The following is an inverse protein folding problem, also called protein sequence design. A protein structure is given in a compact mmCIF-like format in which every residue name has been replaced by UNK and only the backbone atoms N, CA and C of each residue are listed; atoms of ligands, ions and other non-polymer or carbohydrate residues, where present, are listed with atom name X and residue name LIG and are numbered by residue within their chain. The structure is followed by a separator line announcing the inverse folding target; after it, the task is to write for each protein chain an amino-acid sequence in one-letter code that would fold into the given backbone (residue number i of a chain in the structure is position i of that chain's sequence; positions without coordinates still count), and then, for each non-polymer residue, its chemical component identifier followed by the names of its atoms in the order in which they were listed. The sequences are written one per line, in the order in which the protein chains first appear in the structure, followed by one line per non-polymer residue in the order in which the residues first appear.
data_IF_242733306308
#
_entry.id   IF_242733306308
#
_cell.length_a   1.000
_cell.length_b   1.000
_cell.length_c   1.000
_cell.angle_alpha   90.00
_cell.angle_beta   90.00
_cell.angle_gamma   90.00
#
_symmetry.space_group_name_H-M   'P 1'
#
loop_
_entity.id
_entity.type
_entity.pdbx_description
1 polymer ?
#
# COMPACT_ATOMS: atom_id res chain seq x y z
N UNK A 1 -6.30 8.92 5.50
CA UNK A 1 -6.58 10.08 6.14
C UNK A 1 -7.18 9.69 7.92
N UNK A 2 -6.40 10.69 8.58
CA UNK A 2 -6.92 10.73 10.05
C UNK A 2 -8.65 11.15 10.28
N UNK A 3 -8.87 10.48 11.54
CA UNK A 3 -10.03 11.35 11.96
C UNK A 3 -10.04 12.73 12.13
N UNK A 4 -11.16 13.45 11.34
CA UNK A 4 -11.53 14.60 12.04
C UNK A 4 -11.43 15.23 13.21
N UNK A 5 -12.36 14.65 13.67
CA UNK A 5 -12.44 14.57 15.37
C UNK A 5 -10.79 14.36 15.81
N UNK A 6 -9.74 13.89 15.28
CA UNK A 6 -8.80 13.89 16.41
C UNK A 6 -8.23 15.03 16.82
N UNK A 7 -8.47 16.26 15.41
CA UNK A 7 -7.98 17.28 15.62
C UNK A 7 -8.69 18.08 16.97
N UNK A 8 -10.02 17.62 17.32
CA UNK A 8 -10.89 18.59 17.76
C UNK A 8 -11.00 18.03 19.83
N UNK A 9 -10.10 19.14 20.61
CA UNK A 9 -9.84 18.47 21.62
C UNK A 9 -11.25 18.49 22.71
N UNK A 10 -12.21 19.33 21.99
CA UNK A 10 -14.01 19.82 22.42
C UNK A 10 -14.53 17.96 22.08
N UNK A 11 -14.16 17.03 21.24
CA UNK A 11 -14.88 15.74 20.99
C UNK A 11 -14.19 14.97 21.37
N UNK A 12 -12.59 14.91 22.06
CA UNK A 12 -11.95 13.99 22.60
C UNK A 12 -10.89 13.60 22.32
N UNK A 13 -10.14 14.65 20.78
CA UNK A 13 -8.78 14.25 20.26
C UNK A 13 -7.77 15.32 20.84
N UNK A 14 -6.82 14.12 20.60
CA UNK A 14 -5.47 14.81 20.54
C UNK A 14 -4.84 15.42 19.36
N UNK A 15 -4.61 16.64 19.16
CA UNK A 15 -4.03 17.40 18.30
C UNK A 15 -2.33 17.02 18.28
N UNK A 16 -2.01 16.92 19.46
CA UNK A 16 -0.73 16.86 19.56
C UNK A 16 0.39 15.73 19.27
N UNK A 17 -1.13 14.97 19.69
CA UNK A 17 -0.29 13.34 19.02
C UNK A 17 -0.28 13.78 17.14
N UNK A 18 -0.99 14.41 17.07
CA UNK A 18 -0.71 14.74 15.18
C UNK A 18 0.31 15.19 15.18
N UNK A 19 0.78 16.77 15.84
CA UNK A 19 1.84 17.56 15.79
C UNK A 19 3.35 16.22 16.39
N UNK A 20 2.96 15.92 17.11
CA UNK A 20 4.33 14.68 17.41
C UNK A 20 4.69 13.80 16.08
N UNK A 21 3.67 13.23 16.23
CA UNK A 21 3.55 12.58 14.70
C UNK A 21 4.22 13.19 13.55
N UNK A 22 3.81 14.19 13.25
CA UNK A 22 4.42 14.94 12.33
C UNK A 22 5.59 15.49 11.98
N UNK A 23 6.48 16.06 13.56
CA UNK A 23 7.53 15.87 13.72
C UNK A 23 8.76 15.27 13.65
N UNK A 24 7.63 13.54 13.81
CA UNK A 24 8.84 12.37 14.23
C UNK A 24 9.09 11.68 12.36
N UNK A 25 7.92 12.41 11.43
CA UNK A 25 8.11 12.25 9.79
C UNK A 25 8.38 13.24 9.53
N UNK A 26 9.16 14.43 10.28
CA UNK A 26 10.19 15.59 9.46
C UNK A 26 8.98 16.56 8.74
N UNK A 27 7.69 16.34 8.47
CA UNK A 27 6.76 17.12 8.04
C UNK A 27 6.33 18.28 8.91
N UNK A 28 4.98 19.38 8.24
CA UNK A 28 5.00 20.24 8.84
C UNK A 28 4.19 20.02 9.78
N UNK A 29 4.04 21.12 10.75
CA UNK A 29 2.95 20.52 12.03
C UNK A 29 2.15 21.73 11.94
N UNK A 30 2.57 22.53 11.22
CA UNK A 30 1.85 24.55 10.71
C UNK A 30 0.74 23.45 10.15
N UNK A 31 0.61 22.61 9.51
CA UNK A 31 -0.66 22.22 8.74
C UNK A 31 -1.80 21.64 9.71
N UNK A 32 -1.58 21.09 11.32
CA UNK A 32 -2.27 20.51 11.86
C UNK A 32 -3.25 21.72 12.19
N UNK A 33 -2.44 22.93 12.65
CA UNK A 33 -3.50 24.03 13.24
C UNK A 33 -4.11 24.59 11.92
N UNK A 34 -3.40 24.39 10.61
CA UNK A 34 -4.48 24.73 8.95
C UNK A 34 -5.74 24.17 9.36
N UNK A 35 -5.26 22.78 9.38
CA UNK A 35 -7.19 21.62 9.65
C UNK A 35 -7.93 22.02 10.20
N UNK A 36 -7.29 22.49 11.25
CA UNK A 36 -7.99 22.51 13.26
C UNK A 36 -9.21 24.13 12.48
N UNK A 37 -8.24 25.21 12.03
CA UNK A 37 -9.08 26.56 11.59
C UNK A 37 -9.98 26.42 10.33
N UNK A 38 -9.37 25.05 9.49
CA UNK A 38 -10.26 24.85 7.88
C UNK A 38 -11.77 24.10 9.05
N UNK A 39 -11.66 23.37 10.16
CA UNK A 39 -12.80 22.40 10.45
C UNK A 39 -13.76 23.46 11.72
N UNK A 40 -13.01 24.42 11.92
CA UNK A 40 -14.03 25.78 12.73
C UNK A 40 -14.71 26.05 11.22
N UNK A 41 -13.91 26.64 10.53
CA UNK A 41 -14.91 27.29 9.14
C UNK A 41 -16.13 26.47 8.83
N UNK A 42 -15.88 25.00 8.15
CA UNK A 42 -16.98 24.26 7.93
C UNK A 42 -18.00 24.07 8.82
N UNK A 43 -17.23 23.86 10.18
CA UNK A 43 -18.37 23.64 11.51
C UNK A 43 -19.41 24.83 11.34
N UNK A 44 -18.52 26.21 11.26
CA UNK A 44 -19.47 27.31 11.47
C UNK A 44 -20.53 27.43 10.49
N UNK A 45 -20.62 27.15 9.32
CA UNK A 45 -21.42 27.34 8.22
C UNK A 45 -21.98 26.06 7.96
N UNK A 46 -21.79 24.60 8.66
CA UNK A 46 -22.75 23.70 9.06
C UNK A 46 -23.81 24.12 10.08
N UNK A 47 -23.37 24.90 10.72
CA UNK A 47 -24.24 25.42 11.83
C UNK A 47 -25.20 26.30 11.48
N UNK A 48 -24.74 27.25 10.77
CA UNK A 48 -25.78 28.30 9.80
C UNK A 48 -26.81 27.43 9.05
N UNK A 49 -26.36 26.41 8.46
CA UNK A 49 -27.12 25.71 7.45
C UNK A 49 -28.11 24.94 8.52
N UNK A 50 -28.04 24.29 9.48
CA UNK A 50 -28.63 23.59 10.31
C UNK A 50 -29.92 25.01 10.87
N UNK A 51 -29.39 26.22 11.25
CA UNK A 51 -30.14 27.09 11.78
C UNK A 51 -31.10 27.83 10.87
N UNK A 52 -30.60 27.95 9.16
CA UNK A 52 -31.55 27.84 8.38
C UNK A 52 -32.95 27.05 8.16
N UNK A 53 -32.24 25.61 7.83
CA UNK A 53 -32.75 24.52 8.18
C UNK A 53 -34.16 24.94 9.34
N UNK A 54 -33.70 25.06 10.54
CA UNK A 54 -34.39 25.26 11.75
C UNK A 54 -36.08 26.38 11.29
N UNK A 55 -35.44 27.58 10.58
CA UNK A 55 -35.96 28.28 10.51
C UNK A 55 -36.80 27.98 9.37
N UNK A 56 -37.07 27.50 7.98
CA UNK A 56 -37.45 26.98 7.26
C UNK A 56 -38.79 26.22 7.75
N UNK A 57 -38.23 25.37 8.61
CA UNK A 57 -39.65 24.59 9.31
C UNK A 57 -40.48 25.21 9.82
N UNK A 58 -39.75 26.76 10.91
CA UNK A 58 -41.34 27.14 11.26
C UNK A 58 -41.84 27.70 10.55
N UNK A 59 -41.25 28.58 9.54
CA UNK A 59 -42.11 29.38 8.81
C UNK A 59 -43.33 27.96 7.97
N UNK A 60 -42.62 26.91 7.66
CA UNK A 60 -43.53 26.28 6.85
C UNK A 60 -44.59 25.83 8.29
N UNK A 61 -44.58 25.62 9.42
CA UNK A 61 -45.77 25.64 10.38
C UNK A 61 -46.31 26.72 10.52
N UNK A 62 -45.72 27.77 10.38
CA UNK A 62 -46.39 28.90 10.34
C UNK A 62 -47.74 29.41 8.98
N UNK A 63 -47.24 29.22 8.22
CA UNK A 63 -47.60 29.07 6.72
C UNK A 63 -48.59 27.85 6.78
N UNK A 64 -48.62 26.62 7.58
CA UNK A 64 -49.86 25.89 7.74
C UNK A 64 -50.75 26.33 8.96
N UNK A 65 -50.36 27.30 9.28
CA UNK A 65 -51.38 27.51 10.43
C UNK A 65 -52.44 28.72 9.65
N UNK A 66 -51.70 29.30 9.28
CA UNK A 66 -52.64 30.64 8.67
C UNK A 66 -53.23 30.09 7.29
N UNK A 67 -52.73 29.18 6.75
CA UNK A 67 -53.60 28.81 5.44
C UNK A 67 -54.80 27.94 5.92
N UNK A 68 -54.56 27.41 7.26
CA UNK A 68 -56.28 26.50 8.10
C UNK A 68 -56.63 27.59 8.49
N UNK A 69 -56.87 29.14 9.01
CA UNK A 69 -57.18 29.97 9.19
C UNK A 69 -57.57 31.00 7.47
N UNK A 70 -57.33 30.29 6.70
CA UNK A 70 -57.71 31.09 5.65
C UNK A 70 -57.47 32.92 5.58
N UNK A 71 -56.11 32.70 6.21
CA UNK A 71 -55.19 34.18 6.80
C UNK A 71 -53.83 34.30 5.23
N UNK A 72 -54.07 35.21 5.25
CA UNK A 72 -53.05 36.03 3.85
C UNK A 72 -51.58 35.25 4.28
N UNK A 73 -50.58 34.51 3.55
CA UNK A 73 -49.76 33.81 3.84
C UNK A 73 -48.66 33.86 2.52
N UNK A 74 -48.30 35.38 1.95
CA UNK A 74 -48.14 35.89 0.70
C UNK A 74 -46.25 36.23 1.27
N UNK A 75 -46.43 36.79 2.46
CA UNK A 75 -45.26 37.24 3.54
C UNK A 75 -44.16 35.64 3.44
N UNK A 76 -45.04 35.28 4.50
CA UNK A 76 -44.30 33.97 4.74
C UNK A 76 -43.88 33.38 3.74
N UNK A 77 -44.83 33.00 2.65
CA UNK A 77 -44.34 32.32 1.09
C UNK A 77 -42.99 32.90 0.79
N UNK A 78 -42.69 34.40 0.63
CA UNK A 78 -41.69 35.27 0.00
C UNK A 78 -40.41 34.72 1.27
N UNK A 79 -40.45 35.10 2.52
CA UNK A 79 -39.44 34.60 3.44
C UNK A 79 -39.11 33.17 3.31
N UNK A 80 -40.08 32.29 2.84
CA UNK A 80 -39.69 31.46 2.89
C UNK A 80 -38.89 30.67 1.64
N UNK A 81 -39.30 31.37 0.21
CA UNK A 81 -38.31 31.17 -0.90
C UNK A 81 -36.47 31.77 -0.47
N UNK A 82 -36.64 32.84 0.34
CA UNK A 82 -35.50 33.88 0.78
C UNK A 82 -34.90 32.60 1.58
N UNK A 83 -35.12 32.49 2.50
CA UNK A 83 -34.50 31.25 3.31
C UNK A 83 -34.16 30.19 2.23
N UNK A 84 -34.76 29.54 1.22
CA UNK A 84 -34.39 28.57 0.64
C UNK A 84 -33.17 28.78 -0.49
N UNK A 85 -33.38 30.18 -1.01
CA UNK A 85 -31.77 30.47 -1.69
C UNK A 85 -30.86 30.86 -0.52
N UNK A 86 -30.87 31.16 0.41
CA UNK A 86 -29.67 30.99 1.63
C UNK A 86 -29.21 29.37 1.40
N UNK A 87 -30.52 28.76 2.03
CA UNK A 87 -30.04 27.26 2.04
C UNK A 87 -29.66 26.53 1.29
N UNK A 88 -29.61 27.04 -0.09
CA UNK A 88 -28.52 26.76 -1.28
C UNK A 88 -27.14 26.82 -1.32
N UNK A 89 -27.72 28.47 -1.06
CA UNK A 89 -26.05 28.97 -0.70
C UNK A 89 -25.09 28.06 0.11
N UNK A 90 -25.79 28.42 0.98
CA UNK A 90 -24.85 27.16 2.20
C UNK A 90 -24.76 25.82 2.19
N UNK A 91 -25.33 24.93 1.44
CA UNK A 91 -24.82 23.92 0.87
C UNK A 91 -24.05 24.00 -0.20
N UNK A 92 -23.72 24.83 -1.13
CA UNK A 92 -22.48 24.61 -1.58
C UNK A 92 -21.20 25.41 -1.06
N UNK A 93 -21.27 26.16 -0.35
CA UNK A 93 -20.26 26.66 0.67
C UNK A 93 -19.87 25.87 1.26
N UNK A 94 -20.95 25.09 1.90
CA UNK A 94 -20.55 23.79 3.20
C UNK A 94 -19.84 23.07 2.36
N UNK A 95 -19.90 22.50 0.68
CA UNK A 95 -19.64 21.25 0.33
C UNK A 95 -18.03 21.83 0.06
N UNK A 96 -17.90 22.70 -0.47
CA UNK A 96 -16.63 23.38 -0.99
C UNK A 96 -15.87 23.33 0.63
N UNK A 97 -16.21 23.44 1.68
CA UNK A 97 -14.84 24.13 2.58
C UNK A 97 -15.11 22.77 2.90
N UNK A 98 -16.05 21.15 2.84
CA UNK A 98 -15.76 19.98 3.05
C UNK A 98 -14.50 19.62 2.02
N UNK A 99 -14.70 19.68 1.06
CA UNK A 99 -13.53 19.25 0.34
C UNK A 99 -12.19 19.80 0.47
N UNK A 100 -12.08 21.27 0.43
CA UNK A 100 -10.90 21.82 0.99
C UNK A 100 -10.45 21.34 2.71
N UNK A 101 -11.21 21.12 3.65
CA UNK A 101 -10.92 20.48 4.73
C UNK A 101 -10.30 18.64 4.60
N UNK A 102 -11.09 18.02 3.79
CA UNK A 102 -10.37 16.69 3.32
C UNK A 102 -9.28 16.56 2.99
N UNK A 103 -9.32 17.51 1.86
CA UNK A 103 -8.09 17.44 0.87
C UNK A 103 -6.77 17.85 1.78
N UNK A 104 -6.85 18.81 2.71
CA UNK A 104 -5.28 19.17 3.09
C UNK A 104 -5.55 18.38 4.05
N UNK A 105 -6.46 17.77 5.23
CA UNK A 105 -6.45 16.66 5.76
C UNK A 105 -5.85 15.45 5.50
N UNK A 106 -5.87 14.96 3.96
CA UNK A 106 -5.27 13.80 3.42
C UNK A 106 -3.52 14.25 3.59
N UNK A 107 -3.51 14.78 2.91
CA UNK A 107 -1.91 15.39 3.26
C UNK A 107 -1.14 14.76 4.69
N UNK A 108 -1.75 14.92 5.59
CA UNK A 108 -1.57 14.44 7.14
C UNK A 108 -0.97 12.92 6.69
N UNK A 109 -0.06 12.20 6.98
CA UNK A 109 0.51 10.69 7.68
C UNK A 109 -0.25 9.95 8.75
N UNK A 110 -0.40 8.99 8.92
CA UNK A 110 -1.11 8.09 10.18
C UNK A 110 0.09 8.58 10.90
N UNK A 111 -0.93 8.08 12.31
CA UNK A 111 -0.41 8.17 13.52
C UNK A 111 0.95 7.46 13.53
N UNK A 112 2.43 7.71 13.28
CA UNK A 112 3.85 6.93 13.67
C UNK A 112 3.29 6.04 15.06
N UNK A 113 3.69 4.58 14.99
CA UNK A 113 3.47 4.13 16.33
C UNK A 113 4.62 4.51 17.17
N UNK A 114 4.51 4.03 18.76
CA UNK A 114 4.87 4.33 19.21
C UNK A 114 6.33 3.40 19.26
N UNK A 115 6.14 2.43 18.73
CA UNK A 115 7.81 1.62 18.76
C UNK A 115 8.13 1.81 17.48
N UNK A 116 8.42 2.91 16.73
CA UNK A 116 9.32 3.07 15.22
C UNK A 116 10.20 3.90 16.07
N UNK A 117 11.36 3.87 15.36
CA UNK A 117 12.77 4.58 15.44
C UNK A 117 12.34 5.81 14.59
N UNK A 118 12.99 6.61 15.67
CA UNK A 118 13.14 8.16 15.20
C UNK A 118 13.45 8.26 14.13
N UNK A 119 13.77 8.82 13.33
CA UNK A 119 15.14 8.98 12.28
C UNK A 119 14.68 9.46 11.09
N UNK A 120 15.81 10.25 10.31
CA UNK A 120 14.92 10.84 9.02
C UNK A 120 15.99 10.13 7.98
N UNK A 121 16.98 9.05 8.20
CA UNK A 121 17.68 8.59 7.79
C UNK A 121 17.37 6.98 7.93
N UNK A 122 17.40 6.36 6.77
CA UNK A 122 17.54 5.16 6.57
C UNK A 122 18.70 3.97 6.75
N UNK A 123 19.98 4.12 6.95
CA UNK A 123 20.91 3.79 7.83
C UNK A 123 20.55 3.73 9.08
N UNK A 124 19.66 4.39 10.10
CA UNK A 124 18.99 4.08 11.35
C UNK A 124 18.43 3.18 11.61
N UNK A 125 17.91 2.61 10.36
CA UNK A 125 16.65 1.64 10.96
C UNK A 125 17.28 0.45 11.24
N UNK A 126 16.50 0.24 12.24
CA UNK A 126 16.78 -0.97 13.70
C UNK A 126 16.63 -2.50 13.27
N UNK A 127 17.72 -3.03 13.17
CA UNK A 127 17.94 -4.80 12.92
C UNK A 127 16.60 -5.28 14.20
N UNK A 128 15.87 -5.72 13.74
CA UNK A 128 14.63 -6.64 14.40
C UNK A 128 15.02 -7.76 14.82
N UNK A 129 15.65 -8.62 13.84
CA UNK A 129 16.25 -9.93 14.03
C UNK A 129 16.67 -10.59 12.66
N UNK A 130 17.60 -11.13 12.08
CA UNK A 130 18.61 -12.05 11.25
C UNK A 130 17.88 -13.35 11.44
N UNK A 131 18.17 -14.35 10.52
CA UNK A 131 18.27 -15.31 9.84
C UNK A 131 19.30 -15.71 8.67
N UNK A 132 19.72 -16.85 8.98
CA UNK A 132 20.70 -17.50 8.11
C UNK A 132 20.12 -19.28 7.49
N UNK A 133 20.50 -19.78 7.05
CA UNK A 133 20.01 -21.35 6.54
C UNK A 133 21.23 -21.84 7.88
N UNK A 134 20.67 -23.05 8.61
CA UNK A 134 21.64 -24.04 9.20
C UNK A 134 22.81 -24.69 8.34
N UNK A 135 23.74 -24.51 9.29
CA UNK A 135 24.71 -25.63 8.49
C UNK A 135 24.83 -26.78 8.37
N UNK A 136 24.17 -27.74 7.15
CA UNK A 136 24.47 -29.16 7.18
C UNK A 136 25.53 -29.60 6.30
N UNK A 137 26.29 -30.65 6.72
CA UNK A 137 27.23 -31.71 6.10
C UNK A 137 26.49 -32.22 4.50
N UNK A 138 27.51 -32.00 3.64
CA UNK A 138 27.08 -32.20 2.06
C UNK A 138 25.95 -31.44 1.63
N UNK A 139 25.19 -30.20 2.15
CA UNK A 139 24.18 -29.68 1.54
C UNK A 139 24.46 -28.10 1.13
N UNK A 140 24.51 -27.71 0.01
CA UNK A 140 24.66 -26.44 -0.74
C UNK A 140 23.85 -25.02 0.47
N UNK A 141 24.58 -24.60 1.49
CA UNK A 141 23.89 -23.61 2.13
C UNK A 141 24.71 -22.25 2.22
N UNK A 142 23.45 -21.42 2.12
CA UNK A 142 23.94 -19.90 2.09
C UNK A 142 24.19 -19.35 2.81
N UNK A 143 24.90 -18.37 2.64
CA UNK A 143 25.49 -17.77 4.15
C UNK A 143 25.85 -16.35 3.27
N UNK A 144 25.67 -15.30 4.76
CA UNK A 144 25.46 -14.18 4.36
C UNK A 144 26.97 -13.60 4.39
N UNK A 145 27.77 -13.97 3.57
CA UNK A 145 28.93 -13.77 3.01
C UNK A 145 29.25 -12.81 1.56
N UNK A 146 30.22 -12.25 1.74
CA UNK A 146 30.42 -11.64 0.33
C UNK A 146 31.11 -12.32 -0.58
N UNK A 147 30.88 -12.52 -2.00
CA UNK A 147 31.40 -13.84 -3.04
C UNK A 147 32.21 -13.05 -3.85
N UNK A 148 33.46 -12.94 -4.01
CA UNK A 148 34.32 -12.18 -5.40
C UNK A 148 34.26 -13.06 -6.60
N UNK A 149 34.28 -14.45 -6.59
CA UNK A 149 34.33 -15.12 -7.41
C UNK A 149 33.01 -16.26 -7.73
N UNK A 150 31.73 -15.07 -8.21
CA UNK A 150 30.57 -15.85 -8.38
C UNK A 150 29.86 -14.17 -9.67
N UNK A 151 29.31 -14.76 -10.22
CA UNK A 151 28.40 -13.74 -11.15
C UNK A 151 27.10 -12.77 -10.51
N UNK A 152 27.18 -11.68 -10.98
CA UNK A 152 25.69 -10.93 -10.78
C UNK A 152 24.49 -11.72 -10.79
N UNK A 153 23.27 -10.99 -10.54
CA UNK A 153 22.34 -11.83 -11.00
C UNK A 153 22.20 -11.88 -12.58
N UNK A 154 22.46 -10.36 -13.14
CA UNK A 154 22.10 -10.07 -14.23
C UNK A 154 22.76 -11.05 -15.50
N UNK A 155 23.94 -11.61 -15.10
CA UNK A 155 25.11 -12.43 -15.88
C UNK A 155 24.92 -13.66 -15.74
N UNK A 156 24.04 -14.13 -14.78
CA UNK A 156 24.10 -15.36 -14.22
C UNK A 156 21.74 -15.47 -15.60
N UNK A 157 21.36 -14.62 -14.86
CA UNK A 157 20.06 -14.71 -16.61
C UNK A 157 20.52 -14.57 -17.56
N UNK A 158 21.54 -14.09 -17.54
CA UNK A 158 21.83 -14.05 -19.48
C UNK A 158 22.47 -15.34 -19.76
N UNK A 159 23.10 -16.22 -19.00
CA UNK A 159 24.01 -17.36 -19.30
C UNK A 159 22.97 -18.77 -19.06
N UNK A 160 21.85 -18.42 -18.22
CA UNK A 160 20.99 -19.51 -18.67
C UNK A 160 19.84 -19.16 -19.43
N UNK A 161 19.98 -18.03 -20.43
CA UNK A 161 18.81 -18.06 -21.61
C UNK A 161 17.60 -17.40 -20.99
N UNK A 162 17.61 -16.51 -19.81
CA UNK A 162 16.85 -16.70 -18.72
C UNK A 162 16.25 -14.95 -19.29
N UNK A 163 16.85 -14.27 -19.87
CA UNK A 163 16.45 -12.61 -20.32
C UNK A 163 17.33 -12.43 -21.32
N UNK A 164 16.34 -10.94 -22.16
CA UNK A 164 16.99 -10.25 -22.96
C UNK A 164 17.17 -8.83 -22.96
N UNK A 165 18.01 -8.37 -22.51
CA UNK A 165 18.13 -6.62 -22.04
C UNK A 165 17.87 -5.47 -22.78
N UNK A 166 18.96 -6.64 -24.36
CA UNK A 166 18.98 -5.55 -25.50
C UNK A 166 17.89 -5.27 -26.13
N UNK A 167 17.35 -6.75 -26.29
CA UNK A 167 15.61 -6.22 -27.14
C UNK A 167 14.92 -5.75 -26.80
N UNK A 168 15.13 -5.72 -25.02
CA UNK A 168 13.98 -4.95 -23.78
C UNK A 168 14.28 -3.29 -23.66
N UNK A 169 15.44 -3.03 -23.66
CA UNK A 169 15.71 -1.83 -24.11
C UNK A 169 15.52 -0.99 -25.15
N UNK A 170 15.95 -1.27 -26.52
CA UNK A 170 15.19 -1.64 -27.58
C UNK A 170 13.35 -0.94 -27.72
N UNK A 171 12.66 -1.95 -27.10
CA UNK A 171 11.43 -2.11 -27.36
C UNK A 171 10.37 -1.04 -26.54
N UNK A 172 11.43 -1.08 -25.15
CA UNK A 172 10.57 -0.70 -24.03
C UNK A 172 11.15 0.69 -23.45
N UNK A 173 12.57 0.98 -23.93
CA UNK A 173 13.64 1.87 -23.46
C UNK A 173 14.15 1.50 -21.83
N UNK A 174 14.93 2.39 -21.12
CA UNK A 174 15.94 2.07 -20.02
C UNK A 174 14.99 1.44 -19.31
N UNK A 175 15.59 0.32 -18.38
CA UNK A 175 14.57 -1.03 -17.50
C UNK A 175 13.84 -1.46 -18.49
N UNK A 176 13.94 -1.68 -19.88
CA UNK A 176 12.87 -2.90 -20.30
C UNK A 176 13.77 -3.98 -20.52
N UNK A 177 12.77 -5.14 -20.49
CA UNK A 177 13.30 -6.23 -20.50
C UNK A 177 12.35 -7.29 -21.10
N UNK A 178 12.69 -8.24 -21.78
CA UNK A 178 11.95 -9.73 -22.28
C UNK A 178 12.74 -10.74 -21.11
N UNK A 179 11.79 -11.82 -20.11
CA UNK A 179 12.01 -12.81 -19.97
C UNK A 179 11.79 -13.74 -20.97
N UNK A 180 12.84 -14.59 -21.39
CA UNK A 180 13.05 -15.91 -22.03
C UNK A 180 12.94 -17.01 -21.21
N UNK A 181 12.77 -18.13 -22.28
CA UNK A 181 13.05 -19.85 -21.58
C UNK A 181 12.76 -19.86 -19.91
N UNK A 182 14.59 -19.83 -19.06
CA UNK A 182 14.32 -20.56 -17.92
C UNK A 182 14.00 -19.27 -16.59
N UNK A 183 14.20 -18.28 -17.83
CA UNK A 183 13.45 -16.79 -16.65
C UNK A 183 12.19 -17.11 -16.25
N UNK A 184 11.16 -17.25 -17.84
CA UNK A 184 9.69 -17.06 -18.02
C UNK A 184 9.47 -18.59 -16.57
N UNK A 185 10.13 -19.45 -17.00
CA UNK A 185 9.82 -20.36 -16.12
C UNK A 185 9.71 -20.00 -14.43
N UNK A 186 10.86 -19.75 -14.45
CA UNK A 186 11.29 -19.54 -12.98
C UNK A 186 10.33 -18.30 -12.50
N UNK A 187 10.23 -17.31 -13.03
CA UNK A 187 8.94 -16.58 -12.60
C UNK A 187 7.64 -17.04 -12.44
N UNK A 188 7.32 -17.99 -13.39
CA UNK A 188 5.72 -18.96 -13.04
C UNK A 188 5.94 -19.68 -11.82
N UNK A 189 7.23 -20.15 -11.63
CA UNK A 189 7.21 -20.82 -10.79
C UNK A 189 7.34 -20.22 -9.20
N UNK A 190 7.58 -19.19 -9.16
CA UNK A 190 7.51 -18.62 -8.12
C UNK A 190 6.33 -17.37 -7.61
N UNK A 191 5.56 -17.11 -9.32
CA UNK A 191 4.07 -17.05 -8.50
C UNK A 191 3.14 -17.80 -8.03
N UNK A 192 3.26 -19.13 -8.96
CA UNK A 192 2.44 -20.03 -8.09
C UNK A 192 2.79 -21.09 -7.13
N UNK A 193 4.32 -20.66 -6.56
CA UNK A 193 4.81 -21.32 -5.67
C UNK A 193 4.04 -20.04 -3.88
N UNK A 194 4.49 -19.08 -4.37
CA UNK A 194 3.81 -17.82 -3.65
C UNK A 194 1.80 -18.21 -3.05
N UNK A 195 1.64 -17.88 -4.59
CA UNK A 195 0.40 -18.25 -4.14
C UNK A 195 -0.19 -19.24 -3.03
N UNK A 196 0.39 -20.80 -3.72
CA UNK A 196 0.31 -21.71 -2.99
C UNK A 196 0.68 -22.02 -1.75
N UNK A 197 1.55 -20.97 -1.28
CA UNK A 197 1.89 -20.85 0.22
C UNK A 197 0.62 -20.03 0.85
N UNK A 198 0.63 -18.58 0.56
CA UNK A 198 -0.56 -17.97 1.22
C UNK A 198 -2.03 -19.25 1.14
N UNK A 199 -2.26 -19.84 0.02
CA UNK A 199 -3.70 -20.58 -0.03
C UNK A 199 -3.41 -21.76 1.34
N UNK A 200 -2.81 -22.57 1.67
CA UNK A 200 -2.33 -23.22 2.66
C UNK A 200 -2.55 -22.58 3.75
N UNK A 201 -2.19 -21.26 3.97
CA UNK A 201 -2.44 -20.18 5.14
C UNK A 201 -3.76 -19.76 5.37
N UNK A 202 -4.70 -20.06 4.44
CA UNK A 202 -6.12 -19.69 4.92
C UNK A 202 -6.11 -18.27 4.08
N UNK A 203 -5.61 -17.62 2.64
CA UNK A 203 -5.67 -16.52 2.49
C UNK A 203 -6.75 -17.05 1.05
N UNK A 204 -7.28 -16.50 0.42
CA UNK A 204 -7.91 -16.01 -1.03
C UNK A 204 -7.37 -15.86 -1.88
N UNK A 205 -7.20 -16.83 -3.08
CA UNK A 205 -6.00 -15.36 -4.03
C UNK A 205 -7.35 -14.56 -4.84
N UNK A 206 -6.46 -13.62 -5.43
CA UNK A 206 -7.23 -12.83 -5.96
C UNK A 206 -6.46 -12.10 -6.85
N UNK A 207 -6.08 -12.09 -8.26
CA UNK A 207 -5.52 -11.44 -9.11
C UNK A 207 -6.84 -10.07 -9.31
N UNK A 208 -6.04 -8.74 -9.31
CA UNK A 208 -6.86 -7.32 -9.30
C UNK A 208 -7.16 -7.21 -10.54
N UNK A 209 -7.73 -5.97 -10.90
CA UNK A 209 -7.67 -5.58 -12.02
C UNK A 209 -6.29 -4.89 -12.43
N UNK A 210 -5.44 -4.24 -13.72
CA UNK A 210 -4.43 -3.71 -13.61
C UNK A 210 -4.21 -2.32 -13.63
N UNK A 211 -5.50 -2.14 -13.76
CA UNK A 211 -5.71 -0.30 -13.64
C UNK A 211 -6.53 0.03 -13.21
N UNK A 212 -6.46 1.41 -12.64
CA UNK A 212 -7.90 1.27 -11.86
C UNK A 212 -8.84 3.26 -12.11
N UNK A 213 -9.89 3.66 -11.63
CA UNK A 213 -10.42 5.07 -12.28
C UNK A 213 -9.68 5.82 -11.12
N UNK A 214 -9.24 6.73 -11.87
CA UNK A 214 -8.88 8.04 -10.84
C UNK A 214 -9.13 8.28 -9.51
N UNK A 215 -10.50 8.26 -9.73
CA UNK A 215 -11.22 8.49 -8.35
C UNK A 215 -10.83 7.31 -7.16
N UNK A 216 -10.67 5.96 -7.27
CA UNK A 216 -10.48 5.41 -6.93
C UNK A 216 -9.01 4.98 -6.20
N UNK A 217 -7.98 5.24 -7.26
CA UNK A 217 -6.84 5.85 -7.20
C UNK A 217 -6.43 6.62 -6.22
N UNK A 218 -7.00 7.54 -5.99
CA UNK A 218 -6.78 8.92 -5.41
C UNK A 218 -7.10 8.26 -4.17
N UNK A 219 -7.73 7.96 -3.63
CA UNK A 219 -7.89 7.48 -2.21
C UNK A 219 -7.31 5.74 -1.81
N UNK A 220 -6.28 5.54 -2.55
CA UNK A 220 -5.13 4.19 -1.78
C UNK A 220 -3.72 4.60 -2.56
N UNK A 221 -3.62 6.10 -3.09
CA UNK A 221 -2.32 6.34 -3.58
C UNK A 221 -1.88 7.86 -2.86
N UNK A 222 -1.14 8.16 -2.60
CA UNK A 222 -0.81 9.60 -2.16
C UNK A 222 -0.42 10.19 -3.29
N UNK A 223 -0.50 11.69 -3.44
CA UNK A 223 -0.14 12.36 -4.16
C UNK A 223 0.43 12.71 -4.56
N UNK A 224 2.07 12.39 -4.29
CA UNK A 224 3.19 12.64 -4.68
C UNK A 224 3.58 11.20 -5.81
N UNK A 225 3.05 10.01 -5.41
CA UNK A 225 3.09 8.47 -6.02
C UNK A 225 2.44 9.16 -7.58
N UNK A 226 1.46 10.07 -7.85
CA UNK A 226 1.00 9.91 -9.32
C UNK A 226 2.21 10.80 -10.00
N UNK A 227 2.60 11.28 -9.78
CA UNK A 227 3.94 12.46 -10.59
C UNK A 227 4.72 11.04 -10.97
N UNK A 228 5.52 10.50 -9.49
CA UNK A 228 6.69 9.63 -9.63
C UNK A 228 6.11 7.94 -9.33
N UNK A 229 5.45 7.88 -9.40
CA UNK A 229 5.24 6.22 -9.54
C UNK A 229 4.14 5.52 -10.72
N UNK A 230 3.12 6.11 -10.60
CA UNK A 230 1.80 6.30 -11.44
C UNK A 230 1.87 6.33 -12.86
N UNK A 231 1.74 5.26 -13.89
CA UNK A 231 1.50 5.13 -15.26
C UNK A 231 0.29 5.90 -15.22
N UNK A 232 -0.47 6.52 -16.74
CA UNK A 232 -1.29 7.28 -16.59
C UNK A 232 -1.84 6.91 -17.91
N UNK A 233 -3.18 5.93 -17.89
CA UNK A 233 -3.64 5.34 -19.30
C UNK A 233 -4.82 6.85 -20.06
N UNK A 234 -4.85 7.50 -20.73
CA UNK A 234 -5.39 8.61 -21.50
C UNK A 234 -6.10 7.43 -22.89
N UNK A 235 -7.38 8.18 -23.08
CA UNK A 235 -8.28 7.66 -24.00
C UNK A 235 -9.57 8.61 -24.22
N UNK A 236 -10.56 8.20 -25.03
CA UNK A 236 -11.84 8.62 -25.44
C UNK A 236 -12.87 8.56 -23.57
N UNK A 237 -12.56 7.80 -22.50
CA UNK A 237 -13.16 8.05 -21.56
C UNK A 237 -12.62 8.60 -20.60
N UNK A 238 -13.31 8.19 -19.31
CA UNK A 238 -12.50 8.39 -18.22
C UNK A 238 -10.83 8.34 -18.04
N UNK A 239 -10.19 9.35 -17.36
CA UNK A 239 -8.66 8.81 -17.01
C UNK A 239 -8.22 7.52 -15.94
N UNK A 240 -7.13 6.60 -16.22
CA UNK A 240 -6.96 5.34 -15.71
C UNK A 240 -5.69 5.85 -15.32
N UNK A 241 -5.51 4.39 -14.33
CA UNK A 241 -3.79 4.63 -13.79
C UNK A 241 -3.30 2.95 -13.89
N UNK A 242 -2.31 2.71 -14.24
CA UNK A 242 -1.98 1.25 -13.87
C UNK A 242 -1.59 1.19 -12.50
N UNK A 243 -1.79 0.11 -12.09
CA UNK A 243 -0.93 -0.08 -10.65
C UNK A 243 0.02 -0.29 -10.39
N UNK A 244 0.52 0.00 -8.82
CA UNK A 244 2.21 -0.24 -8.87
C UNK A 244 2.46 -1.04 -7.74
N UNK A 245 1.10 -1.69 -7.52
CA UNK A 245 0.97 -2.74 -6.67
C UNK A 245 -0.35 -3.43 -6.32
N UNK A 246 -0.79 -4.43 -6.45
CA UNK A 246 -2.52 -4.79 -6.29
C UNK A 246 -2.80 -4.57 -4.80
N UNK A 247 -2.04 -3.95 -3.67
CA UNK A 247 -2.57 -3.64 -2.49
C UNK A 247 -3.64 -2.54 -3.08
N UNK A 248 -3.34 -1.69 -3.89
CA UNK A 248 -4.20 -0.47 -4.64
C UNK A 248 -5.28 -1.26 -4.98
N UNK A 249 -6.03 -1.87 -5.86
CA UNK A 249 -7.19 -2.37 -6.10
C UNK A 249 -7.71 -3.35 -5.15
N UNK A 250 -7.10 -3.80 -4.67
CA UNK A 250 -7.45 -5.07 -3.07
C UNK A 250 -8.24 -3.73 -1.89
N UNK A 251 -7.60 -2.99 -1.37
CA UNK A 251 -7.85 -2.06 -0.40
C UNK A 251 -9.37 -1.25 -1.13
N UNK A 252 -9.58 -1.18 -1.88
CA UNK A 252 -10.75 -0.12 -3.14
C UNK A 252 -11.60 -1.58 -3.32
N UNK A 253 -11.16 -3.22 -3.27
CA UNK A 253 -12.32 -3.98 -3.59
C UNK A 253 -13.54 -3.95 -2.17
N UNK A 254 -13.44 -3.59 -1.26
CA UNK A 254 -14.45 -3.17 -0.55
C UNK A 254 -14.83 -2.39 0.25
N UNK A 255 -14.62 -1.33 -0.83
CA UNK A 255 -14.99 0.41 -0.75
C UNK A 255 -16.39 1.05 -0.42
N UNK A 256 -16.72 1.61 0.26
CA UNK A 256 -18.08 1.35 0.91
C UNK A 256 -18.70 0.30 1.94
N UNK A 257 -17.74 -0.71 1.89
CA UNK A 257 -18.98 -2.19 2.52
C UNK A 257 -18.66 -1.75 4.18
N UNK A 258 -19.95 -2.90 4.52
CA UNK A 258 -19.95 -2.54 5.90
C UNK A 258 -20.15 -3.91 6.25
N UNK A 259 -18.57 -4.53 7.36
CA UNK A 259 -18.91 -5.59 8.18
C UNK A 259 -19.29 -5.68 9.39
N UNK A 260 -21.22 -6.04 9.37
CA UNK A 260 -21.95 -6.08 10.58
C UNK A 260 -21.80 -6.70 11.75
N UNK A 261 -21.17 -8.00 11.29
CA UNK A 261 -20.74 -9.21 11.97
C UNK A 261 -18.93 -9.88 12.39
N UNK A 262 -18.56 -8.61 12.45
CA UNK A 262 -17.03 -9.43 12.41
C UNK A 262 -16.41 -9.91 13.08
N UNK A 263 -16.77 -10.55 14.09
CA UNK A 263 -16.62 -11.63 14.47
C UNK A 263 -16.51 -13.21 13.70
N UNK A 264 -17.30 -13.10 12.74
CA UNK A 264 -17.55 -14.19 11.38
C UNK A 264 -16.92 -13.44 10.16
N UNK A 265 -16.56 -12.58 9.76
CA UNK A 265 -16.56 -11.91 8.80
C UNK A 265 -14.96 -11.25 8.52
N UNK A 266 -14.48 -10.95 9.74
CA UNK A 266 -13.24 -10.90 9.98
C UNK A 266 -12.24 -11.19 10.59
N UNK A 267 -11.14 -12.00 10.60
CA UNK A 267 -10.30 -11.30 9.26
C UNK A 267 -10.51 -11.66 8.22
N UNK A 268 -10.58 -10.98 6.77
CA UNK A 268 -10.42 -11.25 5.83
C UNK A 268 -8.40 -11.27 5.15
N UNK A 269 -8.51 -12.34 4.32
CA UNK A 269 -7.08 -12.30 3.91
C UNK A 269 -7.40 -12.88 2.35
N UNK A 270 -6.21 -11.47 1.84
CA UNK A 270 -5.91 -11.91 0.26
C UNK A 270 -4.72 -12.10 -0.08
N UNK A 271 -4.57 -13.05 -0.62
CA UNK A 271 -3.21 -13.28 -1.97
C UNK A 271 -3.21 -12.49 -3.46
N UNK A 272 -3.10 -11.28 -3.29
CA UNK A 272 -3.37 -10.90 -4.39
C UNK A 272 -1.80 -11.09 -5.26
N UNK A 273 -2.35 -11.32 -6.73
CA UNK A 273 -1.45 -11.45 -7.65
C UNK A 273 -1.85 -9.84 -8.94
N UNK A 274 -0.79 -9.52 -9.06
CA UNK A 274 -0.69 -8.86 -10.08
C UNK A 274 0.52 -8.67 -10.88
N UNK A 275 0.67 -8.29 -11.84
CA UNK A 275 2.33 -7.51 -12.83
C UNK A 275 1.84 -5.57 -12.21
N UNK A 276 2.78 -5.49 -11.45
CA UNK A 276 3.12 -3.90 -11.10
C UNK A 276 3.78 -2.92 -12.50
N UNK A 277 3.15 -2.06 -12.37
CA UNK A 277 4.09 -1.09 -12.90
C UNK A 277 4.13 0.59 -11.89
N UNK A 278 6.06 1.11 -12.12
CA UNK A 278 6.28 1.72 -11.55
C UNK A 278 7.40 2.78 -12.67
N UNK A 279 7.31 3.82 -12.62
CA UNK A 279 7.64 5.18 -13.30
C UNK A 279 9.08 4.99 -12.89
N UNK A 280 9.75 4.83 -11.83
CA UNK A 280 11.17 4.63 -11.47
C UNK A 280 11.68 5.79 -11.32
N UNK A 281 10.97 7.33 -11.25
CA UNK A 281 11.40 8.31 -11.96
C UNK A 281 12.48 8.83 -10.31
N UNK A 282 12.08 9.00 -9.11
CA UNK A 282 13.51 9.14 -8.78
C UNK A 282 14.96 8.24 -8.30
N UNK A 283 14.69 7.24 -9.00
CA UNK A 283 15.96 6.13 -8.82
C UNK A 283 17.12 5.86 -10.08
N UNK A 284 17.44 7.57 -10.54
CA UNK A 284 18.34 8.13 -11.96
C UNK A 284 19.59 7.11 -11.33
N UNK A 285 19.85 6.20 -12.35
CA UNK A 285 21.66 5.42 -11.95
C UNK A 285 21.85 4.25 -11.37
N UNK A 286 20.56 4.27 -10.38
CA UNK A 286 20.49 3.29 -9.42
C UNK A 286 20.42 1.70 -9.22
N UNK A 287 20.85 0.85 -9.38
CA UNK A 287 20.51 -0.85 -9.95
C UNK A 287 19.91 -0.68 -11.48
N UNK A 288 20.38 -0.68 -12.06
CA UNK A 288 20.54 -0.04 -13.39
C UNK A 288 20.24 -1.84 -14.51
N UNK A 289 21.35 -2.52 -13.74
CA UNK A 289 21.46 -3.78 -14.81
C UNK A 289 20.29 -4.80 -14.25
N UNK A 290 19.94 -5.77 -15.02
CA UNK A 290 19.33 -7.26 -15.08
C UNK A 290 17.79 -6.32 -14.61
N UNK A 291 17.30 -7.17 -13.81
CA UNK A 291 15.53 -7.27 -13.52
C UNK A 291 15.21 -6.87 -12.04
N UNK A 292 16.57 -6.09 -11.45
CA UNK A 292 16.22 -5.90 -9.76
C UNK A 292 15.54 -4.63 -9.69
N UNK A 293 15.27 -3.49 -10.32
CA UNK A 293 14.42 -2.19 -10.56
C UNK A 293 14.25 -2.39 -12.00
N UNK A 294 12.78 -2.34 -12.25
CA UNK A 294 12.41 -2.25 -13.84
C UNK A 294 11.05 -1.59 -13.36
N UNK A 295 10.45 -1.20 -14.69
CA UNK A 295 9.15 -0.57 -14.33
C UNK A 295 7.82 -1.16 -14.78
N UNK A 296 8.26 -2.55 -15.11
CA UNK A 296 7.11 -3.59 -14.68
C UNK A 296 7.72 -5.10 -13.92
N UNK A 297 7.06 -5.66 -13.03
CA UNK A 297 7.43 -6.87 -12.26
C UNK A 297 6.13 -7.44 -11.89
N UNK A 298 6.04 -9.08 -11.71
CA UNK A 298 5.26 -9.07 -10.92
C UNK A 298 5.46 -9.48 -9.28
N UNK A 299 4.02 -9.25 -8.66
CA UNK A 299 3.98 -9.52 -7.18
C UNK A 299 2.73 -10.22 -6.71
N UNK A 300 3.29 -10.85 -5.71
CA UNK A 300 2.23 -11.83 -4.42
C UNK A 300 2.12 -10.89 -3.48
N UNK A 301 1.24 -10.30 -3.07
CA UNK A 301 0.55 -9.29 -2.19
C UNK A 301 -0.18 -10.00 -1.08
N UNK A 302 0.20 -10.22 0.01
CA UNK A 302 -0.33 -10.49 1.14
C UNK A 302 -1.36 -9.05 1.57
N UNK A 303 -2.92 -9.06 1.56
CA UNK A 303 -3.77 -7.71 2.17
C UNK A 303 -4.65 -8.50 2.87
N UNK A 304 -4.42 -7.98 4.65
CA UNK A 304 -6.04 -8.25 5.65
C UNK A 304 -6.81 -6.91 5.76
N UNK A 305 -8.01 -7.02 5.57
CA UNK A 305 -8.97 -6.27 6.61
C UNK A 305 -8.82 -7.19 8.05
N UNK A 306 -8.34 -6.30 9.33
CA UNK A 306 -9.23 -6.93 10.58
C UNK A 306 -9.91 -6.03 11.05
N UNK A 307 -10.30 -6.25 12.14
CA UNK A 307 -10.81 -5.61 13.66
C UNK A 307 -9.52 -4.60 14.36
N UNK A 308 -9.61 -3.92 14.73
CA UNK A 308 -8.50 -2.91 15.27
C UNK A 308 -7.65 -3.66 16.60
N UNK A 309 -8.84 -4.76 17.34
CA UNK A 309 -8.17 -5.37 18.42
C UNK A 309 -7.03 -5.93 17.62
N UNK A 310 -7.21 -6.86 16.66
CA UNK A 310 -6.18 -7.62 16.34
C UNK A 310 -5.39 -7.75 14.95
N UNK A 311 -5.35 -6.43 15.03
CA UNK A 311 -3.86 -6.07 14.00
C UNK A 311 -3.02 -5.90 13.60
N UNK A 312 -2.60 -5.90 15.17
CA UNK A 312 -0.88 -5.88 15.39
C UNK A 312 -0.35 -7.64 15.33
N UNK A 313 -1.64 -8.47 15.56
CA UNK A 313 -1.48 -9.91 15.67
C UNK A 313 -1.43 -10.35 14.47
N UNK A 314 -2.25 -9.51 13.34
CA UNK A 314 -1.85 -9.86 11.87
C UNK A 314 -0.72 -9.27 11.51
N UNK A 315 -0.22 -8.26 11.79
CA UNK A 315 1.15 -7.18 11.21
C UNK A 315 2.44 -8.56 11.52
N UNK A 316 2.16 -8.90 12.41
CA UNK A 316 3.47 -10.19 13.03
C UNK A 316 3.36 -11.54 12.24
N UNK A 317 2.33 -11.72 12.23
CA UNK A 317 1.78 -12.80 11.20
C UNK A 317 1.81 -12.56 10.05
N UNK A 318 2.07 -11.77 9.61
CA UNK A 318 2.12 -10.99 7.68
C UNK A 318 3.76 -11.08 7.42
N UNK A 319 4.27 -10.52 8.31
CA UNK A 319 5.78 -10.61 8.31
C UNK A 319 6.52 -12.08 8.55
N UNK A 320 5.99 -12.79 9.19
CA UNK A 320 6.41 -14.49 9.83
C UNK A 320 5.95 -15.03 8.28
N UNK A 321 5.12 -14.69 8.01
CA UNK A 321 4.57 -15.72 6.54
C UNK A 321 5.68 -15.06 5.47
N UNK A 322 6.19 -14.17 4.96
CA UNK A 322 7.08 -13.62 4.28
C UNK A 322 8.74 -14.38 4.92
N UNK A 323 8.99 -14.25 6.44
CA UNK A 323 10.44 -14.91 6.84
C UNK A 323 9.72 -16.48 6.33
N UNK A 324 8.94 -17.12 6.52
CA UNK A 324 9.04 -18.78 6.70
C UNK A 324 9.08 -19.01 5.14
N UNK A 325 8.39 -18.17 4.05
CA UNK A 325 8.44 -18.41 2.81
C UNK A 325 9.61 -18.00 2.26
N UNK A 326 10.70 -17.30 2.90
CA UNK A 326 11.85 -16.92 2.23
C UNK A 326 13.10 -17.67 3.13
N UNK A 327 12.85 -18.68 4.19
CA UNK A 327 13.48 -19.55 4.98
C UNK A 327 13.28 -20.72 4.15
N UNK A 328 12.29 -21.58 3.50
CA UNK A 328 11.52 -22.13 2.87
C UNK A 328 12.64 -21.78 1.65
N UNK A 329 13.20 -20.81 0.98
CA UNK A 329 13.88 -20.84 -0.29
C UNK A 329 15.92 -20.89 -0.06
N UNK A 330 16.05 -21.02 1.20
CA UNK A 330 17.50 -20.84 1.76
C UNK A 330 17.84 -19.70 1.53
N UNK A 331 17.45 -18.67 1.65
CA UNK A 331 17.87 -17.16 1.70
C UNK A 331 18.01 -15.98 2.81
N UNK A 332 18.99 -16.75 3.14
CA UNK A 332 19.39 -15.49 4.46
C UNK A 332 19.19 -14.19 4.28
N UNK A 333 18.50 -13.60 5.60
CA UNK A 333 17.73 -12.32 5.88
C UNK A 333 18.05 -11.29 6.84
N UNK A 334 17.28 -9.93 7.19
CA UNK A 334 17.38 -9.42 8.02
C UNK A 334 15.94 -8.43 8.09
N UNK A 335 15.24 -8.56 9.22
CA UNK A 335 14.14 -7.78 9.41
C UNK A 335 14.52 -6.20 10.19
N UNK A 336 14.06 -5.56 9.35
CA UNK A 336 14.43 -4.09 9.73
C UNK A 336 13.24 -3.35 10.17
N UNK A 337 13.33 -2.72 11.29
CA UNK A 337 12.38 -1.62 11.51
C UNK A 337 12.29 -0.37 10.64
N UNK A 338 11.53 0.56 10.17
CA UNK A 338 11.81 1.25 9.15
C UNK A 338 11.48 2.53 9.70
N UNK A 339 12.44 4.04 9.95
CA UNK A 339 12.61 5.33 10.83
C UNK A 339 11.20 6.07 10.02
N UNK A 340 10.85 6.35 11.10
CA UNK A 340 9.83 7.39 11.23
C UNK A 340 9.59 8.48 9.75
N UNK A 341 10.76 8.96 9.34
CA UNK A 341 11.08 9.92 8.40
C UNK A 341 10.99 8.84 6.90
N UNK A 342 11.11 7.78 6.82
CA UNK A 342 10.88 7.12 5.73
C UNK A 342 9.18 6.46 5.52
N UNK A 343 8.51 6.37 6.74
CA UNK A 343 7.35 5.98 6.38
C UNK A 343 6.60 6.17 5.43
N UNK A 344 6.09 5.82 4.54
CA UNK A 344 4.70 6.24 3.72
C UNK A 344 3.64 7.24 4.28
N UNK A 345 2.88 7.93 3.76
CA UNK A 345 2.10 8.67 4.92
C UNK A 345 0.91 7.71 5.43
N UNK A 346 0.81 6.32 5.08
CA UNK A 346 -0.57 5.26 5.14
C UNK A 346 -0.05 4.67 6.16
N UNK A 347 0.99 4.40 6.25
CA UNK A 347 2.07 3.32 7.42
C UNK A 347 1.95 4.28 8.82
N UNK A 348 1.25 3.53 9.80
CA UNK A 348 1.78 3.48 11.34
C UNK A 348 3.21 2.73 11.62
N UNK A 349 3.39 1.98 11.20
CA UNK A 349 4.66 1.22 11.31
C UNK A 349 5.05 0.06 10.13
N UNK A 350 6.02 -0.17 9.68
CA UNK A 350 6.93 -0.77 8.32
C UNK A 350 7.89 -1.28 8.90
N UNK A 351 7.97 -3.03 8.46
CA UNK A 351 8.87 -4.22 8.58
C UNK A 351 9.66 -4.27 7.09
N UNK A 352 10.31 -3.83 6.85
CA UNK A 352 11.19 -4.60 5.50
C UNK A 352 12.46 -5.88 5.79
N UNK A 353 11.90 -7.02 4.88
CA UNK A 353 12.68 -8.11 4.90
C UNK A 353 13.99 -7.44 3.79
N UNK A 354 14.97 -7.66 4.53
CA UNK A 354 16.24 -7.56 3.30
C UNK A 354 17.12 -8.76 3.41
N UNK A 355 17.03 -9.30 1.95
CA UNK A 355 17.78 -10.33 2.18
C UNK A 355 19.05 -10.78 1.16
N UNK A 356 19.87 -11.36 1.76
CA UNK A 356 21.31 -11.13 1.20
C UNK A 356 21.68 -11.02 -0.43
N UNK A 357 22.85 -9.92 -0.81
CA UNK A 357 22.76 -10.66 -2.05
C UNK A 357 24.45 -10.60 -2.01
N UNK A 358 25.12 -11.80 -2.20
CA UNK A 358 26.37 -12.31 -2.31
C UNK A 358 27.46 -11.67 -3.28
N UNK A 359 26.99 -11.37 -4.63
CA UNK A 359 28.26 -10.33 -5.08
C UNK A 359 27.98 -8.95 -4.74
N UNK A 360 26.97 -8.55 -4.30
CA UNK A 360 27.05 -6.75 -3.95
C UNK A 360 28.03 -7.09 -2.57
N UNK A 361 27.35 -8.24 -1.66
CA UNK A 361 27.68 -8.09 -0.08
C UNK A 361 27.09 -7.40 0.66
N UNK A 362 25.63 -6.75 0.29
CA UNK A 362 24.68 -5.92 0.99
C UNK A 362 23.39 -7.15 1.14
N UNK A 363 22.45 -6.70 1.96
CA UNK A 363 21.57 -6.49 1.69
C UNK A 363 20.46 -5.68 1.05
N UNK A 364 19.38 -6.52 0.52
CA UNK A 364 18.21 -5.47 -0.21
C UNK A 364 17.28 -5.86 -0.03
N UNK A 365 16.24 -5.40 -0.12
CA UNK A 365 14.74 -4.89 0.34
C UNK A 365 13.89 -5.98 -1.04
N UNK A 366 13.33 -7.28 -0.18
CA UNK A 366 12.44 -8.13 -1.22
C UNK A 366 11.28 -8.08 -0.58
N UNK A 367 10.95 -7.38 0.93
CA UNK A 367 9.85 -7.38 1.26
C UNK A 367 8.96 -6.03 1.99
N UNK A 368 8.24 -5.51 1.89
CA UNK A 368 7.39 -4.77 2.76
C UNK A 368 6.55 -4.90 3.28
N UNK A 369 6.17 -5.03 4.46
CA UNK A 369 5.35 -4.81 5.57
C UNK A 369 4.68 -3.94 6.11
N UNK A 370 3.68 -3.25 6.03
CA UNK A 370 3.04 -2.10 7.21
C UNK A 370 1.49 -2.46 7.61
N UNK A 371 1.30 -1.41 8.70
CA UNK A 371 0.10 -1.60 8.92
C UNK A 371 -0.46 -0.43 9.00
N UNK A 372 -1.43 0.07 7.95
CA UNK A 372 -1.83 1.06 7.78
C UNK A 372 -3.05 1.16 9.17
N UNK A 373 -3.56 0.87 10.13
CA UNK A 373 -4.86 1.08 10.90
C UNK A 373 -5.84 1.45 10.16
N UNK A 374 -6.51 1.99 10.45
CA UNK A 374 -7.79 2.97 9.80
C UNK A 374 -7.55 3.67 8.54
N UNK A 375 -6.33 4.36 8.38
CA UNK A 375 -5.81 5.13 7.53
C UNK A 375 -6.45 4.93 6.17
N UNK A 376 -6.05 3.77 5.92
CA UNK A 376 -6.63 3.51 4.60
C UNK A 376 -8.42 3.46 4.11
N UNK A 377 -8.90 2.74 5.04
CA UNK A 377 -10.57 2.37 5.01
C UNK A 377 -11.38 3.54 5.74
N UNK A 378 -10.78 4.69 6.20
CA UNK A 378 -11.17 5.79 5.90
C UNK A 378 -11.92 6.72 5.15
N UNK A 379 -11.09 6.38 4.13
CA UNK A 379 -11.00 7.34 3.14
C UNK A 379 -12.05 6.20 1.56
N UNK A 380 -12.13 5.13 1.70
CA UNK A 380 -12.71 3.94 1.49
C UNK A 380 -13.60 4.03 2.03
N UNK A 381 -14.05 4.87 3.21
CA UNK A 381 -15.75 3.77 3.67
C UNK A 381 -15.69 2.41 4.55
N UNK A 382 -14.80 1.82 4.24
CA UNK A 382 -14.52 0.56 4.51
C UNK A 382 -14.93 0.12 6.25
N UNK A 383 -16.17 0.10 6.79
CA UNK A 383 -16.36 -0.27 8.29
C UNK A 383 -17.25 -1.09 8.64
N UNK A 384 -16.97 -1.42 10.20
CA UNK A 384 -17.09 -2.56 11.03
C UNK A 384 -18.28 -2.38 12.06
N UNK A 385 -18.82 -3.58 12.64
CA UNK A 385 -19.32 -3.37 13.84
C UNK A 385 -21.08 -2.93 13.77
N UNK A 386 -22.10 -3.51 14.56
CA UNK A 386 -23.26 -2.94 14.24
C UNK A 386 -23.36 -1.56 14.75
N UNK A 387 -24.07 -0.83 14.07
CA UNK A 387 -24.25 0.38 14.38
C UNK A 387 -25.87 0.78 15.98
N UNK A 388 -25.38 0.86 16.55
CA UNK A 388 -25.70 0.68 17.90
C UNK A 388 -26.57 1.93 17.95
N UNK A 389 -28.14 1.86 18.17
CA UNK A 389 -29.49 3.26 18.23
C UNK A 389 -28.61 3.77 19.49
N UNK A 390 -28.04 5.50 18.70
CA UNK A 390 -27.49 6.26 19.58
C UNK A 390 -25.55 6.20 19.92
N UNK A 391 -25.02 5.38 18.68
CA UNK A 391 -23.84 5.22 18.39
C UNK A 391 -23.69 6.32 17.13
N UNK A 392 -22.91 7.51 17.89
CA UNK A 392 -21.99 8.58 16.99
C UNK A 392 -21.13 8.43 16.24
N UNK A 393 -20.33 6.98 16.67
CA UNK A 393 -18.80 7.25 15.66
C UNK A 393 -19.03 6.06 14.83
N UNK A 394 -18.56 6.08 13.77
CA UNK A 394 -18.54 4.54 12.48
C UNK A 394 -17.02 4.04 13.39
N UNK A 395 -17.11 2.69 13.32
CA UNK A 395 -15.94 1.75 13.72
C UNK A 395 -15.28 1.66 12.19
N UNK A 396 -14.18 1.50 12.03
CA UNK A 396 -13.42 1.41 10.72
C UNK A 396 -12.77 -0.12 11.01
N UNK A 397 -12.15 -0.88 9.77
CA UNK A 397 -11.59 -1.93 9.57
C UNK A 397 -10.30 -0.89 9.46
N UNK A 398 -9.09 -2.19 10.16
CA UNK A 398 -7.58 -1.85 10.07
C UNK A 398 -7.21 -2.79 8.67
N UNK A 399 -6.30 -2.41 7.84
CA UNK A 399 -5.50 -2.17 6.74
C UNK A 399 -4.38 -2.80 7.09
N UNK A 400 -3.56 -4.13 6.25
CA UNK A 400 -2.43 -4.23 6.01
C UNK A 400 -2.44 -4.59 5.03
N UNK A 401 -0.88 -5.13 4.59
CA UNK A 401 -0.57 -4.86 2.98
C UNK A 401 0.99 -5.83 3.71
N UNK A 402 1.65 -6.18 2.79
CA UNK A 402 2.82 -7.34 3.01
C UNK A 402 3.43 -7.90 1.53
N UNK A 403 4.24 -7.43 0.97
CA UNK A 403 4.98 -8.63 -0.22
C UNK A 403 4.89 -9.85 0.24
N UNK A 404 4.55 -11.09 0.10
CA UNK A 404 4.65 -11.80 -0.14
C UNK A 404 6.42 -12.20 -0.37
N UNK A 405 6.53 -12.08 -2.35
CA UNK A 405 7.41 -12.25 -3.07
C UNK A 405 7.52 -10.86 -4.49
N UNK A 406 8.06 -10.21 -4.16
CA UNK A 406 8.31 -9.62 -5.54
C UNK A 406 9.21 -10.58 -6.57
N UNK A 407 8.47 -11.25 -7.73
CA UNK A 407 9.33 -12.42 -8.26
C UNK A 407 10.67 -11.80 -8.75
N UNK A 408 10.53 -10.65 -9.51
CA UNK A 408 11.87 -10.40 -10.42
C UNK A 408 12.69 -9.85 -9.13
N UNK A 409 12.52 -9.53 -7.89
CA UNK A 409 13.75 -9.01 -7.08
C UNK A 409 14.35 -10.70 -6.19
N UNK A 410 13.26 -11.07 -5.97
CA UNK A 410 13.57 -12.43 -5.81
C UNK A 410 13.86 -13.75 -6.33
N UNK A 411 13.85 -13.54 -7.77
CA UNK A 411 14.80 -14.06 -8.99
C UNK A 411 16.19 -13.07 -8.65
N UNK A 412 16.60 -11.91 -8.88
CA UNK A 412 17.64 -11.77 -8.57
C UNK A 412 18.45 -12.35 -7.20
N UNK A 413 17.68 -12.56 -6.28
CA UNK A 413 18.49 -12.46 -5.02
C UNK A 413 18.92 -14.46 -4.83
N UNK A 414 17.94 -15.42 -5.47
CA UNK A 414 17.80 -16.84 -5.87
C UNK A 414 19.38 -17.02 -6.60
N UNK A 415 18.85 -16.03 -8.31
CA UNK A 415 20.43 -16.34 -8.97
C UNK A 415 21.97 -16.26 -8.39
N UNK A 416 21.62 -15.32 -7.45
CA UNK A 416 23.34 -15.06 -6.80
C UNK A 416 22.99 -15.92 -5.31
N UNK A 417 22.26 -16.72 -4.69
CA UNK A 417 22.77 -16.96 -3.99
C UNK A 417 22.96 -19.04 -4.20
N UNK A 418 22.01 -19.39 -5.45
CA UNK A 418 22.07 -20.76 -6.00
C UNK A 418 22.76 -21.22 -7.12
N UNK A 419 23.57 -20.15 -7.70
CA UNK A 419 24.58 -20.08 -8.79
C UNK A 419 25.94 -21.58 -8.14
N UNK A 420 26.12 -21.83 -9.19
CA UNK A 420 27.30 -22.80 -9.33
C UNK A 420 28.25 -22.38 -10.56
N UNK A 421 29.87 -22.81 -10.43
CA UNK A 421 30.02 -22.62 -11.63
C UNK A 421 30.01 -22.67 -13.21
N UNK A 422 28.90 -23.67 -13.07
CA UNK A 422 28.14 -24.59 -14.12
C UNK A 422 26.59 -23.73 -14.22
N UNK A 423 25.85 -23.69 -13.57
CA UNK A 423 24.63 -23.29 -13.63
C UNK A 423 23.63 -22.74 -12.36
N UNK A 424 22.78 -22.95 -11.91
CA UNK A 424 21.98 -22.81 -10.89
C UNK A 424 21.23 -23.85 -10.69
N UNK A 425 21.39 -24.11 -9.16
CA UNK A 425 20.12 -24.99 -8.70
C UNK A 425 19.00 -24.53 -8.63
N UNK A 426 17.95 -25.18 -8.19
CA UNK A 426 16.38 -24.72 -8.55
C UNK A 426 16.25 -25.25 -6.59
N UNK A 427 15.62 -24.45 -5.66
CA UNK A 427 15.23 -24.73 -4.76
C UNK A 427 14.41 -25.38 -4.47
N UNK A 428 14.37 -26.30 -3.45
CA UNK A 428 13.21 -27.99 -3.51
C UNK A 428 12.30 -27.25 -3.68
N UNK A 429 11.68 -26.27 -2.81
CA UNK A 429 9.77 -25.65 -2.76
C UNK A 429 9.88 -25.09 -4.67
N UNK A 430 10.40 -25.41 -5.04
CA UNK A 430 10.00 -24.82 -6.61
C UNK A 430 10.68 -25.99 -7.63
N UNK A 431 10.94 -26.42 -7.44
CA UNK A 431 11.01 -27.96 -8.94
C UNK A 431 10.07 -27.99 -8.98
N UNK A 432 8.19 -28.63 -7.93
CA UNK A 432 7.65 -28.81 -8.48
C UNK A 432 6.20 -27.96 -9.66
N UNK A 433 6.93 -26.87 -9.71
CA UNK A 433 6.60 -25.51 -10.89
C UNK A 433 7.35 -25.87 -11.63
N UNK A 434 8.89 -26.25 -12.02
CA UNK A 434 9.68 -26.24 -12.65
C UNK A 434 10.07 -28.10 -13.37
N UNK A 435 8.99 -28.59 -13.79
CA UNK A 435 8.84 -29.83 -14.36
C UNK A 435 9.61 -30.99 -13.63
N UNK A 436 9.88 -30.55 -12.54
CA UNK A 436 10.96 -31.30 -11.90
C UNK A 436 11.98 -31.31 -11.77
N UNK A 437 12.61 -30.80 -12.21
CA UNK A 437 14.17 -30.05 -12.85
C UNK A 437 14.91 -29.51 -11.02
N UNK A 438 15.78 -29.62 -11.14
CA UNK A 438 16.82 -29.26 -10.11
C UNK A 438 18.03 -27.96 -10.27
N UNK A 439 18.33 -28.21 -12.04
CA UNK A 439 19.57 -27.52 -11.94
C UNK A 439 18.95 -27.02 -13.51
N UNK A 440 20.02 -25.72 -13.63
CA UNK A 440 19.57 -24.88 -14.62
C UNK A 440 21.00 -24.65 -15.36
N UNK A 441 21.63 -25.47 -16.38
CA UNK A 441 22.95 -25.21 -16.89
C UNK A 441 23.21 -23.83 -17.73
N UNK A 442 24.26 -23.29 -17.38
CA UNK A 442 24.53 -22.00 -18.30
C UNK A 442 25.24 -22.42 -19.58
N UNK A 443 24.00 -21.88 -21.02
CA UNK A 443 24.08 -22.06 -21.81
C UNK A 443 24.60 -21.22 -22.73
N UNK A 444 24.87 -19.96 -22.31
CA UNK A 444 25.59 -18.91 -22.70
C UNK A 444 26.80 -17.94 -22.49
N UNK A 445 27.42 -18.11 -23.18
CA UNK A 445 29.01 -16.78 -22.46
C UNK A 445 28.73 -16.02 -22.13
N UNK A 446 29.17 -15.44 -21.05
CA UNK A 446 29.42 -14.45 -20.42
C UNK A 446 28.91 -13.10 -21.24
N UNK A 447 27.74 -12.20 -21.08
CA UNK A 447 27.66 -11.25 -21.82
C UNK A 447 28.56 -9.85 -22.19
N UNK A 448 29.02 -10.28 -23.50
CA UNK A 448 30.15 -8.71 -23.66
C UNK A 448 29.53 -7.61 -23.09
N UNK A 449 31.04 -7.22 -22.17
CA UNK A 449 30.92 -6.00 -21.55
C UNK A 449 30.82 -5.03 -22.43
N UNK A 450 30.03 -4.01 -22.60
CA UNK A 450 30.15 -3.09 -23.50
C UNK A 450 30.62 -2.04 -22.05
#
# INVERSE_FOLDING_TARGET
MLDLNLFQVEKGGNPELIRESQRRRGASVELVDKIIALYDEWRRVRFDLDQVNKAINAIQKDIGKKMKAKENASDLISQKEEKTKEKERLMALEKEKEEILRSEASAIGNIVHQSVPTSMDEENNEIIRTWEPADKEGEHVNKPVKKDNILSHHEVLHRIDGYDAERGTKTAGHRGYFLTSEGVDFNLALIQYGLSFLRKKGYKKLQTPFFMRKEYMAKTAQLEQFDEELYKVVGDGDDKYLIATSEQPISAFHANEWFERPSEQLPVRYAGYSTCFRKEAGAHGKDTWGIFRVHQFEKIEQFVLTTPETSWDEFDRMIANSEEFYQSLGLPYRIVSIVSGALNNAAAKKYDLEAWFPFQGEYKELVSCSNCTDYQSRRLEIRCGTKKMGDREKKYVHCLNATLCATERTLCCLLENWQTPEGVIIPEPLRPYMDGRDFLPFVKPLPKKK
#
